data_IF_505776563098
#
_entry.id   IF_505776563098
#
_cell.length_a   1.000
_cell.length_b   1.000
_cell.length_c   1.000
_cell.angle_alpha   90.00
_cell.angle_beta   90.00
_cell.angle_gamma   90.00
#
_symmetry.space_group_name_H-M   'P 1'
#
loop_
_entity.id
_entity.type
_entity.pdbx_description
1 polymer ?
#
# COMPACT_ATOMS: atom_id res chain seq x y z
N UNK A 1 -9.72 -8.58 29.41
CA UNK A 1 -10.38 -7.94 28.56
C UNK A 1 -10.11 -8.10 27.25
N UNK A 2 -8.89 -7.06 26.47
CA UNK A 2 -8.26 -6.66 25.57
C UNK A 2 -7.86 -8.09 24.54
N UNK A 3 -7.06 -8.88 25.38
CA UNK A 3 -6.66 -10.15 24.68
C UNK A 3 -8.12 -11.55 24.45
N UNK A 4 -9.17 -11.25 25.40
CA UNK A 4 -10.07 -11.82 25.28
C UNK A 4 -11.52 -11.47 23.49
N UNK A 5 -11.23 -9.74 23.50
CA UNK A 5 -11.64 -9.38 22.60
C UNK A 5 -10.98 -10.02 20.92
N UNK A 6 -9.39 -9.79 21.35
CA UNK A 6 -8.69 -10.10 19.89
C UNK A 6 -9.07 -11.46 19.78
N UNK A 7 -9.07 -12.48 20.77
CA UNK A 7 -9.41 -13.90 20.02
C UNK A 7 -10.34 -13.86 19.34
N UNK A 8 -11.64 -13.00 19.94
CA UNK A 8 -12.89 -12.68 19.43
C UNK A 8 -12.79 -12.43 18.32
N UNK A 9 -12.04 -11.40 17.78
CA UNK A 9 -11.81 -10.86 16.58
C UNK A 9 -11.29 -11.50 15.53
N UNK A 10 -10.47 -12.54 16.08
CA UNK A 10 -9.69 -13.42 15.23
C UNK A 10 -10.88 -14.82 14.77
N UNK A 11 -11.29 -15.12 15.62
CA UNK A 11 -12.04 -16.18 15.42
C UNK A 11 -13.05 -15.61 14.37
N UNK A 12 -13.83 -14.58 14.52
CA UNK A 12 -14.62 -13.66 13.56
C UNK A 12 -14.48 -13.81 12.22
N UNK A 13 -13.01 -13.34 12.24
CA UNK A 13 -12.52 -12.95 11.15
C UNK A 13 -11.62 -15.10 10.24
N UNK A 14 -11.74 -15.63 10.60
CA UNK A 14 -11.49 -16.96 10.69
C UNK A 14 -12.87 -17.63 10.12
N UNK A 15 -14.04 -17.40 10.85
CA UNK A 15 -15.58 -17.68 10.49
C UNK A 15 -15.46 -17.02 8.98
N UNK A 16 -15.33 -15.73 9.12
CA UNK A 16 -15.73 -15.15 7.75
C UNK A 16 -14.77 -15.64 6.59
N UNK A 17 -13.34 -15.90 6.57
CA UNK A 17 -12.72 -16.60 6.06
C UNK A 17 -12.59 -18.18 5.42
N UNK A 18 -13.75 -18.62 6.16
CA UNK A 18 -14.41 -20.02 5.91
C UNK A 18 -15.37 -20.16 5.13
N UNK A 19 -16.18 -19.04 5.60
CA UNK A 19 -17.79 -18.54 4.91
C UNK A 19 -17.21 -18.27 3.14
N UNK A 20 -16.17 -17.38 3.24
CA UNK A 20 -15.55 -16.72 1.71
C UNK A 20 -14.80 -18.20 1.06
N UNK A 21 -14.44 -18.92 1.77
CA UNK A 21 -13.62 -20.24 0.85
C UNK A 21 -15.06 -21.15 0.59
N UNK A 22 -15.65 -21.23 1.06
CA UNK A 22 -16.99 -22.36 0.92
C UNK A 22 -18.07 -21.51 0.15
N UNK A 23 -17.90 -20.53 0.06
CA UNK A 23 -19.46 -19.55 -1.09
C UNK A 23 -18.51 -19.21 -1.79
N UNK A 24 -17.11 -18.47 -2.04
CA UNK A 24 -16.47 -18.61 -3.22
C UNK A 24 -16.32 -19.06 -4.25
N UNK A 25 -16.98 -18.63 -5.90
CA UNK A 25 -17.15 -19.39 -6.85
C UNK A 25 -15.75 -19.12 -7.86
N UNK A 26 -14.35 -19.30 -7.12
CA UNK A 26 -13.29 -18.91 -7.59
C UNK A 26 -12.95 -20.18 -8.26
N UNK A 27 -12.67 -19.87 -10.06
CA UNK A 27 -12.53 -20.66 -11.06
C UNK A 27 -12.24 -22.05 -10.70
N UNK A 28 -13.04 -23.08 -10.73
CA UNK A 28 -12.00 -24.28 -10.69
C UNK A 28 -11.65 -24.13 -12.27
N UNK A 29 -10.31 -25.06 -11.76
CA UNK A 29 -9.28 -25.20 -12.47
C UNK A 29 -9.71 -26.26 -13.54
N UNK A 30 -9.89 -26.04 -14.85
CA UNK A 30 -10.41 -26.75 -16.43
C UNK A 30 -10.10 -27.89 -15.88
N UNK A 31 -10.69 -29.14 -15.95
CA UNK A 31 -10.04 -30.64 -16.26
C UNK A 31 -8.59 -31.01 -16.53
N UNK A 32 -8.39 -30.24 -17.81
CA UNK A 32 -7.11 -30.25 -18.88
C UNK A 32 -6.08 -29.54 -17.68
N UNK A 33 -6.30 -28.06 -16.91
CA UNK A 33 -4.72 -27.71 -16.37
C UNK A 33 -4.99 -28.39 -14.93
N UNK A 34 -5.85 -28.91 -14.29
CA UNK A 34 -5.93 -29.81 -13.58
C UNK A 34 -5.48 -31.38 -13.23
N UNK A 35 -5.08 -31.66 -14.44
CA UNK A 35 -4.87 -32.52 -14.84
C UNK A 35 -3.22 -32.57 -15.22
N UNK A 36 -3.14 -31.42 -16.18
CA UNK A 36 -1.29 -30.98 -15.89
C UNK A 36 -0.51 -30.68 -14.23
N UNK A 37 -1.74 -29.66 -13.49
CA UNK A 37 -1.26 -29.79 -12.28
C UNK A 37 -0.75 -30.82 -12.11
N UNK A 38 -1.95 -32.25 -11.79
CA UNK A 38 -1.48 -33.42 -10.96
C UNK A 38 -0.42 -33.94 -11.87
N UNK A 39 -0.24 -33.84 -13.19
CA UNK A 39 1.24 -34.57 -14.04
C UNK A 39 2.29 -33.80 -13.29
N UNK A 40 2.50 -32.92 -13.19
CA UNK A 40 3.37 -32.04 -12.45
C UNK A 40 3.76 -32.80 -11.67
N UNK A 41 2.40 -32.59 -10.16
CA UNK A 41 2.47 -33.55 -9.02
C UNK A 41 3.04 -34.78 -8.83
N UNK A 42 2.92 -35.42 -10.04
CA UNK A 42 3.02 -36.91 -10.12
C UNK A 42 4.76 -37.55 -10.76
N UNK A 43 5.12 -35.82 -10.61
CA UNK A 43 6.85 -35.93 -11.85
C UNK A 43 7.65 -35.57 -10.79
N UNK A 44 7.35 -35.36 -9.29
CA UNK A 44 8.16 -35.18 -8.43
C UNK A 44 8.75 -36.62 -6.88
N UNK A 45 9.56 -37.41 -7.56
CA UNK A 45 10.78 -37.84 -6.87
C UNK A 45 11.65 -36.93 -6.31
N UNK A 46 11.42 -37.29 -4.54
CA UNK A 46 12.19 -36.42 -3.91
C UNK A 46 11.82 -34.97 -3.74
N UNK A 47 10.42 -35.23 -2.32
CA UNK A 47 9.72 -34.01 -1.63
C UNK A 47 11.21 -32.72 -1.35
N UNK A 48 12.37 -32.78 -0.90
CA UNK A 48 13.33 -31.59 -0.81
C UNK A 48 13.49 -31.22 -1.79
N UNK A 49 13.96 -31.78 -3.17
CA UNK A 49 14.75 -31.21 -4.40
C UNK A 49 12.97 -30.14 -5.35
N UNK A 50 11.80 -30.96 -5.00
CA UNK A 50 11.11 -30.16 -5.48
C UNK A 50 10.60 -29.25 -4.99
N UNK A 51 11.01 -28.79 -3.33
CA UNK A 51 10.78 -27.77 -2.82
C UNK A 51 11.11 -26.84 -2.87
N UNK A 52 12.44 -26.91 -2.89
CA UNK A 52 13.91 -26.15 -3.33
C UNK A 52 13.51 -25.68 -4.82
N UNK A 53 13.00 -26.37 -6.00
CA UNK A 53 12.74 -25.98 -7.32
C UNK A 53 11.79 -25.23 -7.67
N UNK A 54 10.84 -25.63 -7.08
CA UNK A 54 9.37 -24.58 -6.29
C UNK A 54 9.63 -23.36 -5.89
N UNK A 55 10.24 -23.06 -5.06
CA UNK A 55 11.10 -22.00 -4.37
C UNK A 55 11.68 -21.05 -5.61
N UNK A 56 12.63 -21.74 -6.13
CA UNK A 56 13.77 -21.02 -7.12
C UNK A 56 12.75 -20.51 -8.23
N UNK A 57 11.94 -21.03 -8.74
CA UNK A 57 10.49 -20.72 -9.70
C UNK A 57 9.92 -19.78 -9.48
N UNK A 58 9.24 -19.51 -8.13
CA UNK A 58 8.18 -18.60 -7.54
C UNK A 58 9.17 -17.56 -7.34
N UNK A 59 10.10 -17.52 -6.94
CA UNK A 59 11.05 -16.40 -6.81
C UNK A 59 11.38 -15.93 -8.13
N UNK A 60 11.97 -16.69 -9.07
CA UNK A 60 11.82 -16.09 -10.22
C UNK A 60 10.86 -15.57 -11.05
N UNK A 61 9.43 -15.93 -10.47
CA UNK A 61 8.49 -15.09 -11.20
C UNK A 61 8.11 -14.05 -10.25
N UNK A 62 8.53 -14.04 -8.83
CA UNK A 62 8.57 -12.47 -8.29
C UNK A 62 9.26 -11.85 -8.92
N UNK A 63 11.00 -12.47 -9.29
CA UNK A 63 11.52 -11.57 -10.24
C UNK A 63 11.22 -10.94 -11.70
N UNK A 64 10.44 -11.84 -12.02
CA UNK A 64 10.16 -11.45 -12.98
C UNK A 64 9.31 -9.77 -13.44
N UNK A 65 8.40 -10.19 -12.04
CA UNK A 65 7.19 -8.72 -11.92
C UNK A 65 8.09 -7.85 -11.75
N UNK A 66 9.38 -8.15 -11.47
CA UNK A 66 9.66 -6.63 -10.80
C UNK A 66 10.44 -5.79 -12.32
N UNK A 67 10.18 -6.41 -13.57
CA UNK A 67 10.28 -5.95 -14.78
C UNK A 67 10.02 -4.90 -14.78
N UNK A 68 8.39 -4.97 -14.80
CA UNK A 68 7.49 -3.93 -14.65
C UNK A 68 7.68 -2.71 -13.97
N UNK A 69 7.71 -1.79 -15.04
CA UNK A 69 8.05 -0.58 -14.54
C UNK A 69 7.04 0.11 -13.87
N UNK A 70 5.64 -0.13 -13.97
CA UNK A 70 4.38 0.70 -13.37
C UNK A 70 4.32 -0.13 -11.93
N UNK A 71 4.61 -1.87 -11.97
CA UNK A 71 4.66 -2.05 -10.70
C UNK A 71 5.40 -1.84 -9.60
N UNK A 72 6.80 -1.71 -10.21
CA UNK A 72 7.98 -1.18 -9.80
C UNK A 72 7.97 0.39 -8.39
N UNK A 73 7.36 1.41 -9.47
CA UNK A 73 6.79 2.37 -8.89
C UNK A 73 5.31 2.24 -7.82
N UNK A 74 4.51 1.31 -8.11
CA UNK A 74 3.47 1.03 -7.16
C UNK A 74 3.76 0.57 -5.86
N UNK A 75 4.41 -0.25 -5.83
CA UNK A 75 5.33 -0.59 -4.89
C UNK A 75 6.22 -0.12 -4.38
N UNK A 76 6.67 0.95 -4.39
CA UNK A 76 7.76 2.41 -3.20
C UNK A 76 6.45 3.03 -3.17
N UNK A 77 5.49 3.37 -4.21
CA UNK A 77 4.62 4.17 -3.51
C UNK A 77 3.71 3.69 -1.82
N UNK A 78 3.12 2.58 -2.42
CA UNK A 78 2.37 1.73 -1.35
C UNK A 78 3.11 1.04 -0.46
N UNK A 79 4.50 0.90 -0.49
CA UNK A 79 5.37 0.80 1.02
C UNK A 79 5.72 2.03 1.40
N UNK A 80 6.08 3.20 0.75
CA UNK A 80 6.40 4.66 1.75
C UNK A 80 4.77 4.60 2.02
N UNK A 81 3.91 4.97 1.68
CA UNK A 81 2.65 4.74 2.45
C UNK A 81 2.71 3.96 3.96
N UNK A 82 2.48 3.33 3.67
CA UNK A 82 2.68 2.14 4.63
C UNK A 82 3.66 1.97 5.81
N UNK A 83 4.51 2.55 5.38
CA UNK A 83 6.03 3.05 6.59
C UNK A 83 5.22 4.18 7.04
N UNK A 84 4.86 5.52 5.91
CA UNK A 84 4.34 6.86 6.96
C UNK A 84 3.52 6.51 8.02
N UNK A 85 2.26 5.74 7.47
CA UNK A 85 0.97 5.38 8.06
C UNK A 85 1.27 4.76 9.78
N UNK A 86 2.47 4.13 9.28
CA UNK A 86 2.72 3.02 10.53
C UNK A 86 3.91 4.00 11.61
N UNK A 87 4.51 4.96 11.01
CA UNK A 87 5.27 5.89 11.71
C UNK A 87 4.61 6.67 12.54
N UNK A 88 3.76 6.93 11.60
CA UNK A 88 2.54 8.12 12.32
C UNK A 88 1.79 7.19 13.49
N UNK A 89 1.59 6.28 13.63
CA UNK A 89 0.33 5.13 14.22
C UNK A 89 1.29 5.23 16.11
N UNK A 90 2.67 4.64 15.40
CA UNK A 90 3.79 4.39 16.12
C UNK A 90 3.87 6.13 17.57
N UNK A 91 3.95 7.00 16.77
CA UNK A 91 4.40 8.21 17.17
C UNK A 91 3.64 9.45 17.70
N UNK A 92 2.30 9.02 17.27
CA UNK A 92 1.62 10.23 17.72
C UNK A 92 0.93 10.17 19.06
N UNK A 93 0.78 9.09 19.40
CA UNK A 93 0.11 9.10 20.42
C UNK A 93 1.22 9.57 21.60
N UNK A 94 2.55 9.23 21.44
CA UNK A 94 3.30 9.49 22.47
C UNK A 94 3.46 11.30 22.42
N UNK A 95 3.48 11.73 20.95
CA UNK A 95 3.54 12.96 20.54
C UNK A 95 2.66 13.98 21.12
N UNK A 96 1.50 13.33 21.60
CA UNK A 96 0.12 13.95 22.27
C UNK A 96 0.45 14.65 23.32
N UNK A 97 0.87 13.05 24.24
CA UNK A 97 1.23 12.69 25.34
C UNK A 97 2.06 13.77 26.24
N UNK A 98 3.61 13.32 25.70
CA UNK A 98 4.88 13.84 26.09
C UNK A 98 5.29 14.76 25.54
N UNK A 99 4.80 14.98 23.98
CA UNK A 99 5.15 16.79 24.21
C UNK A 99 4.06 17.92 24.05
N UNK A 100 2.58 17.45 23.72
CA UNK A 100 1.53 18.24 24.23
C UNK A 100 1.02 18.25 25.26
N UNK A 101 1.41 17.16 26.53
CA UNK A 101 0.57 16.97 27.79
C UNK A 101 -0.78 17.07 27.74
N UNK A 102 -1.33 16.67 26.95
CA UNK A 102 -2.68 16.02 26.90
C UNK A 102 -2.90 14.62 27.27
N UNK A 103 -4.30 14.35 27.51
CA UNK A 103 -4.42 12.97 27.77
C UNK A 103 -4.51 12.08 26.40
N UNK A 104 -4.57 10.87 26.94
CA UNK A 104 -3.87 9.76 25.79
C UNK A 104 -5.90 9.54 24.85
N UNK A 105 -6.55 9.78 26.39
CA UNK A 105 -7.99 9.81 25.40
C UNK A 105 -8.41 10.92 24.52
N UNK A 106 -7.25 11.50 24.05
CA UNK A 106 -7.42 12.87 23.13
C UNK A 106 -7.39 12.00 21.49
N UNK A 107 -6.06 11.26 21.71
CA UNK A 107 -5.37 10.62 20.40
C UNK A 107 -6.64 9.52 20.42
N UNK A 108 -7.38 8.62 21.10
CA UNK A 108 -8.60 7.73 20.90
C UNK A 108 -9.70 8.66 19.81
N UNK A 109 -9.81 10.04 20.50
CA UNK A 109 -10.88 10.35 19.72
C UNK A 109 -10.47 10.69 18.84
N UNK A 110 -9.50 11.18 18.18
CA UNK A 110 -8.79 11.87 17.22
C UNK A 110 -8.61 10.67 16.27
N UNK A 111 -8.22 9.48 16.74
CA UNK A 111 -8.76 8.22 15.75
C UNK A 111 -10.29 7.82 15.29
N UNK A 112 -10.87 7.96 15.86
CA UNK A 112 -12.22 7.61 15.87
C UNK A 112 -13.11 8.71 14.49
N UNK A 113 -12.82 9.84 15.21
CA UNK A 113 -13.39 10.84 14.11
C UNK A 113 -12.34 10.70 12.70
N UNK A 114 -11.23 10.53 12.76
CA UNK A 114 -10.46 9.80 11.15
C UNK A 114 -11.23 9.08 10.89
N UNK A 115 -11.36 7.97 11.39
CA UNK A 115 -12.47 6.42 10.82
C UNK A 115 -13.63 7.54 10.42
N UNK A 116 -14.61 8.05 10.99
CA UNK A 116 -15.83 8.34 10.45
C UNK A 116 -16.07 9.26 9.66
N UNK A 117 -14.99 10.40 9.62
CA UNK A 117 -14.69 10.92 8.00
C UNK A 117 -14.19 10.36 7.19
N UNK A 118 -13.35 9.75 7.50
CA UNK A 118 -12.45 8.61 6.09
C UNK A 118 -13.84 8.13 5.62
N UNK A 119 -14.45 7.36 6.04
CA UNK A 119 -15.78 6.94 5.14
C UNK A 119 -16.19 7.63 4.41
N UNK A 120 -16.53 9.03 4.66
CA UNK A 120 -17.13 10.61 3.29
C UNK A 120 -16.02 10.37 2.81
N UNK A 121 -15.11 10.94 3.16
CA UNK A 121 -13.70 11.04 2.22
C UNK A 121 -13.60 9.98 1.21
N UNK A 122 -13.36 8.83 1.58
CA UNK A 122 -13.64 7.44 0.55
C UNK A 122 -14.19 7.63 -0.64
N UNK A 123 -16.22 7.93 -0.02
CA UNK A 123 -16.91 8.12 -1.28
C UNK A 123 -16.74 9.34 -2.01
N UNK A 124 -16.33 10.53 -1.62
CA UNK A 124 -16.41 11.58 -2.06
C UNK A 124 -15.09 11.35 -3.51
N UNK A 125 -13.66 10.64 -2.72
CA UNK A 125 -12.93 10.17 -3.27
C UNK A 125 -13.03 9.40 -4.87
N UNK A 126 -13.99 8.41 -4.58
CA UNK A 126 -14.50 7.84 -5.65
C UNK A 126 -15.12 7.78 -6.53
N UNK A 127 -15.90 9.51 -6.12
CA UNK A 127 -16.71 9.93 -7.05
C UNK A 127 -15.18 11.18 -8.10
N UNK A 128 -14.91 11.22 -7.63
CA UNK A 128 -13.55 12.31 -8.15
C UNK A 128 -12.60 11.95 -8.93
N UNK A 129 -12.00 10.37 -8.80
CA UNK A 129 -10.80 9.76 -9.22
C UNK A 129 -11.83 9.59 -10.77
N UNK A 130 -13.33 9.04 -10.97
CA UNK A 130 -13.78 8.54 -12.19
C UNK A 130 -13.85 9.91 -12.72
N UNK A 131 -14.00 11.62 -12.32
CA UNK A 131 -14.06 12.72 -13.02
C UNK A 131 -12.25 13.40 -13.64
N UNK A 132 -11.97 13.29 -12.55
CA UNK A 132 -10.24 13.80 -12.51
C UNK A 132 -9.24 12.84 -12.64
N UNK A 133 -8.26 13.12 -13.49
CA UNK A 133 -7.02 12.31 -13.80
C UNK A 133 -6.31 12.45 -12.37
N UNK A 134 -6.08 11.02 -12.45
CA UNK A 134 -5.63 10.58 -10.90
C UNK A 134 -4.14 11.15 -10.39
N UNK A 135 -3.40 11.65 -11.29
CA UNK A 135 -2.09 12.26 -11.04
C UNK A 135 -2.68 14.02 -10.14
N UNK A 136 -3.18 14.62 -10.36
CA UNK A 136 -3.76 15.82 -9.44
C UNK A 136 -4.54 15.56 -7.95
N UNK A 137 -4.91 14.13 -7.83
CA UNK A 137 -5.24 13.55 -7.10
C UNK A 137 -3.96 13.13 -6.10
N UNK A 138 -3.04 12.57 -6.56
CA UNK A 138 -1.55 12.42 -5.85
C UNK A 138 -0.90 13.69 -5.40
N UNK A 139 -1.15 14.74 -6.51
CA UNK A 139 -0.52 15.78 -5.45
C UNK A 139 -1.53 16.59 -4.20
N UNK A 140 -3.12 16.36 -4.55
CA UNK A 140 -3.82 17.45 -3.37
C UNK A 140 -3.23 15.81 -2.23
N UNK A 141 -3.37 14.86 -2.12
CA UNK A 141 -3.41 13.80 -1.00
C UNK A 141 -2.37 13.85 -0.02
N UNK A 142 -1.40 14.07 -0.81
CA UNK A 142 0.06 13.75 -0.71
C UNK A 142 0.59 15.38 0.33
N UNK A 143 0.05 16.27 -0.60
CA UNK A 143 0.08 17.66 -0.09
C UNK A 143 -0.79 18.19 1.17
N UNK A 144 -1.85 17.69 1.36
CA UNK A 144 -2.42 17.41 2.32
C UNK A 144 -1.89 16.81 3.72
N UNK A 145 -1.30 15.91 3.48
CA UNK A 145 -0.63 14.90 4.52
C UNK A 145 0.91 15.66 4.81
N UNK A 146 1.59 16.40 3.87
CA UNK A 146 2.45 16.68 4.10
C UNK A 146 2.55 18.13 5.20
N UNK A 147 1.22 19.36 4.65
CA UNK A 147 0.74 20.04 5.75
C UNK A 147 0.46 19.91 7.01
N UNK A 148 -0.26 18.38 6.96
CA UNK A 148 -0.58 18.28 8.39
C UNK A 148 1.17 17.35 8.86
N UNK A 149 1.82 17.31 8.50
CA UNK A 149 3.53 17.06 9.10
C UNK A 149 3.76 18.14 9.45
N UNK A 150 3.71 19.39 8.89
CA UNK A 150 4.26 20.78 9.40
C UNK A 150 4.04 21.34 9.98
N UNK A 151 2.16 20.72 10.42
CA UNK A 151 1.28 21.68 11.44
C UNK A 151 1.73 20.71 12.77
N UNK A 152 1.83 19.04 12.93
CA UNK A 152 2.29 18.53 13.94
C UNK A 152 3.46 18.95 14.40
N UNK A 153 4.62 19.82 13.35
CA UNK A 153 6.05 19.97 13.85
C UNK A 153 5.50 21.59 14.53
N UNK A 154 4.97 22.13 14.13
CA UNK A 154 4.69 23.73 14.33
C UNK A 154 4.02 23.43 15.84
N UNK A 155 3.16 22.75 16.55
CA UNK A 155 2.74 22.77 17.16
C UNK A 155 3.40 21.63 18.38
N UNK A 156 3.87 21.07 17.81
CA UNK A 156 5.62 20.29 19.02
C UNK A 156 6.33 21.67 19.87
N UNK A 157 6.77 22.63 18.78
CA UNK A 157 7.92 23.82 18.88
C UNK A 157 6.82 25.22 19.56
N UNK A 158 6.16 25.73 18.98
CA UNK A 158 5.46 26.67 19.34
C UNK A 158 4.51 26.38 20.25
N UNK A 159 3.69 25.73 20.62
CA UNK A 159 2.08 25.20 21.69
C UNK A 159 1.89 26.40 21.94
N UNK A 160 0.89 26.61 20.57
CA UNK A 160 -0.23 27.61 21.00
C UNK A 160 -0.83 27.60 21.97
N UNK A 161 -1.61 28.96 22.36
CA UNK A 161 -2.80 29.06 23.04
C UNK A 161 -4.04 28.48 21.94
N UNK A 162 -4.71 27.92 22.80
CA UNK A 162 -5.70 26.92 22.44
C UNK A 162 -5.34 25.47 21.46
N UNK A 163 -4.16 25.09 21.66
CA UNK A 163 -3.56 23.74 21.52
C UNK A 163 -4.47 22.63 20.75
N UNK A 164 -5.69 22.66 21.62
CA UNK A 164 -6.68 21.10 21.01
C UNK A 164 -7.07 21.55 19.92
N UNK A 165 -7.81 22.84 19.73
CA UNK A 165 -8.42 23.48 18.29
C UNK A 165 -7.64 23.38 17.21
N UNK A 166 -6.23 24.14 17.05
CA UNK A 166 -5.15 23.67 16.12
C UNK A 166 -5.07 22.18 16.17
N UNK A 167 -4.89 21.23 16.87
CA UNK A 167 -4.87 20.30 16.92
C UNK A 167 -5.79 19.33 16.04
N UNK A 168 -7.16 19.53 16.08
CA UNK A 168 -8.15 18.61 15.64
C UNK A 168 -8.07 20.09 13.96
N UNK A 169 -7.18 21.09 13.64
CA UNK A 169 -7.42 21.50 12.27
C UNK A 169 -6.28 20.74 11.49
N UNK A 170 -4.80 20.13 12.78
CA UNK A 170 -4.01 19.55 11.88
C UNK A 170 -4.17 18.04 11.20
N UNK A 171 -5.00 17.58 12.28
CA UNK A 171 -5.80 16.05 12.24
C UNK A 171 -6.50 15.98 11.05
N UNK A 172 -7.45 17.14 11.02
CA UNK A 172 -8.59 17.19 9.54
C UNK A 172 -7.34 17.07 8.29
N UNK A 173 -6.15 17.95 8.37
CA UNK A 173 -5.92 17.48 6.99
C UNK A 173 -4.82 16.19 6.77
N UNK A 174 -4.73 16.23 8.27
CA UNK A 174 -3.78 14.40 8.26
C UNK A 174 -5.09 13.16 7.80
N UNK A 175 -6.16 13.42 7.97
CA UNK A 175 -7.15 12.80 7.71
C UNK A 175 -8.02 12.67 6.39
N UNK A 176 -7.57 14.00 5.79
CA UNK A 176 -8.23 13.73 4.79
C UNK A 176 -6.80 13.54 3.38
N UNK A 177 -5.73 13.70 3.58
CA UNK A 177 -4.44 13.21 2.98
C UNK A 177 -4.27 11.79 3.29
N UNK A 178 -4.38 11.33 4.53
CA UNK A 178 -4.63 10.14 4.87
C UNK A 178 -5.15 9.07 3.76
N UNK A 179 -6.91 9.22 3.89
CA UNK A 179 -7.41 8.66 3.46
C UNK A 179 -7.38 8.82 1.82
N UNK A 180 -6.79 9.70 1.67
CA UNK A 180 -7.29 9.94 -0.37
C UNK A 180 -5.94 9.19 -0.65
N UNK A 181 -4.59 9.22 0.09
CA UNK A 181 -3.50 8.89 -0.72
C UNK A 181 -3.37 6.90 -0.19
N UNK A 182 -3.87 6.46 0.61
CA UNK A 182 -4.35 5.16 0.99
C UNK A 182 -5.47 4.65 -0.34
N UNK A 183 -6.30 5.42 -0.83
CA UNK A 183 -7.34 5.00 -1.65
C UNK A 183 -7.29 4.84 -3.18
N UNK A 184 -6.05 6.11 -4.04
CA UNK A 184 -5.80 6.26 -4.74
C UNK A 184 -4.83 4.65 -5.80
N UNK A 185 -3.91 4.51 -5.14
CA UNK A 185 -3.09 3.53 -5.07
C UNK A 185 -3.67 2.00 -5.33
N UNK A 186 -5.39 1.76 -4.11
CA UNK A 186 -5.46 0.87 -4.14
C UNK A 186 -6.68 0.36 -5.08
N UNK A 187 -7.10 1.24 -5.59
CA UNK A 187 -8.07 1.81 -6.72
C UNK A 187 -6.96 1.23 -7.98
N UNK A 188 -5.80 1.07 -8.26
CA UNK A 188 -5.33 1.23 -9.36
C UNK A 188 -4.82 -0.04 -9.44
N UNK A 189 -4.49 -1.15 -7.95
CA UNK A 189 -3.43 -2.21 -7.96
C UNK A 189 -4.32 -3.25 -8.61
N UNK A 190 -5.50 -3.38 -8.37
CA UNK A 190 -5.90 -4.76 -9.31
C UNK A 190 -6.18 -5.04 -10.91
N UNK A 191 -5.95 -3.97 -11.23
CA UNK A 191 -5.55 -3.65 -12.85
C UNK A 191 -4.11 -3.83 -13.37
N UNK A 192 -3.43 -3.29 -11.93
CA UNK A 192 -1.53 -3.96 -13.10
C UNK A 192 -1.50 -5.23 -13.03
N UNK A 193 -1.93 -6.46 -13.14
CA UNK A 193 -1.54 -7.94 -13.23
C UNK A 193 -1.84 -7.55 -14.75
N UNK A 194 -2.45 -7.15 -15.54
CA UNK A 194 -3.04 -6.96 -16.78
C UNK A 194 -1.71 -7.00 -17.65
N UNK A 195 -1.21 -5.98 -16.89
CA UNK A 195 0.15 -5.74 -17.81
C UNK A 195 1.27 -6.87 -17.80
N UNK A 196 1.35 -7.94 -16.78
CA UNK A 196 2.15 -8.90 -16.40
C UNK A 196 1.10 -10.25 -17.33
N UNK A 197 0.20 -10.28 -17.52
CA UNK A 197 -0.37 -11.09 -18.56
C UNK A 197 -0.56 -10.47 -19.98
N UNK A 198 -0.22 -9.30 -20.22
CA UNK A 198 0.59 -9.23 -21.63
C UNK A 198 1.84 -9.45 -22.00
N UNK A 199 2.29 -9.59 -20.66
CA UNK A 199 3.73 -10.21 -20.85
C UNK A 199 4.06 -11.45 -21.51
N UNK A 200 3.21 -12.21 -20.06
CA UNK A 200 3.61 -13.48 -20.01
C UNK A 200 2.41 -14.68 -20.22
N UNK A 201 1.55 -14.23 -20.97
CA UNK A 201 0.11 -14.85 -20.97
C UNK A 201 -0.81 -15.62 -20.24
N UNK A 202 0.34 -15.31 -18.99
CA UNK A 202 -0.63 -16.13 -17.63
C UNK A 202 -1.58 -14.91 -16.71
N UNK A 203 -2.45 -15.09 -16.23
CA UNK A 203 -2.46 -14.65 -14.94
C UNK A 203 -2.12 -14.61 -13.31
N UNK A 204 -1.40 -14.13 -13.08
CA UNK A 204 -0.40 -13.74 -11.75
C UNK A 204 -0.97 -12.88 -10.92
N UNK A 205 -2.35 -12.04 -10.99
CA UNK A 205 -2.60 -11.58 -10.02
C UNK A 205 -2.56 -12.19 -8.48
N UNK A 206 -2.54 -12.71 -8.01
CA UNK A 206 -2.32 -13.67 -6.72
C UNK A 206 -0.81 -13.63 -6.50
N UNK A 207 0.12 -14.14 -7.15
CA UNK A 207 1.57 -13.75 -7.11
C UNK A 207 1.62 -12.28 -6.78
N UNK A 208 0.99 -10.83 -7.35
CA UNK A 208 1.16 -9.79 -7.43
C UNK A 208 0.40 -9.32 -5.92
N UNK A 209 -0.28 -9.41 -5.75
CA UNK A 209 -0.68 -9.73 -4.52
C UNK A 209 -0.17 -9.59 -3.28
N UNK A 210 0.65 -11.01 -3.34
CA UNK A 210 1.73 -11.35 -2.57
C UNK A 210 2.76 -10.91 -2.24
N UNK A 211 3.25 -10.49 -3.21
CA UNK A 211 4.32 -9.54 -3.72
C UNK A 211 4.68 -7.96 -2.84
N UNK A 212 3.25 -7.46 -3.12
CA UNK A 212 2.42 -6.24 -2.78
C UNK A 212 2.95 -6.68 -1.00
N UNK A 213 1.96 -7.60 -0.93
CA UNK A 213 1.34 -7.86 1.25
C UNK A 213 3.15 -8.03 1.73
N UNK A 214 4.27 -8.44 0.56
CA UNK A 214 5.32 -8.60 1.63
C UNK A 214 6.09 -7.54 1.66
N UNK A 215 6.21 -6.89 0.85
CA UNK A 215 6.63 -5.45 0.39
C UNK A 215 5.93 -4.51 1.61
N UNK A 216 4.80 -4.40 1.90
CA UNK A 216 4.12 -3.49 2.53
C UNK A 216 4.50 -4.09 3.99
N UNK A 217 4.45 -5.45 4.48
CA UNK A 217 4.96 -5.83 5.80
C UNK A 217 6.17 -5.97 6.00
N UNK A 218 6.66 -6.04 4.92
CA UNK A 218 8.81 -5.54 5.37
C UNK A 218 8.82 -4.35 5.31
N UNK A 219 8.12 -3.02 4.82
CA UNK A 219 7.98 -1.46 4.84
C UNK A 219 7.52 -1.44 6.65
N UNK A 220 6.83 -2.44 7.10
CA UNK A 220 5.64 -1.87 8.31
C UNK A 220 7.47 -2.53 9.41
N UNK A 221 7.49 -3.26 9.13
CA UNK A 221 9.14 -4.30 10.22
C UNK A 221 10.02 -3.27 10.33
N UNK A 222 10.42 -2.56 9.27
CA UNK A 222 11.94 -2.08 9.16
C UNK A 222 11.31 -0.30 9.71
N UNK A 223 10.02 -0.18 9.43
CA UNK A 223 9.79 1.41 9.81
C UNK A 223 9.93 1.18 11.84
N UNK A 224 9.21 0.02 12.23
CA UNK A 224 9.09 0.02 13.28
C UNK A 224 10.62 -0.25 14.00
N UNK A 225 11.14 -1.16 13.49
CA UNK A 225 12.63 -1.21 14.04
C UNK A 225 13.70 0.23 14.12
N UNK A 226 13.65 0.87 13.16
CA UNK A 226 13.71 2.28 13.11
C UNK A 226 13.37 3.09 14.11
N UNK A 227 12.17 2.94 13.75
CA UNK A 227 11.42 4.47 14.94
C UNK A 227 11.34 4.25 15.97
N UNK A 228 11.42 3.10 16.99
CA UNK A 228 11.17 2.27 18.01
C UNK A 228 12.85 2.48 18.59
N UNK A 229 14.45 1.87 17.86
CA UNK A 229 15.47 2.11 17.37
C UNK A 229 15.78 3.91 17.74
N UNK A 230 15.00 4.71 17.39
CA UNK A 230 15.38 6.26 17.40
C UNK A 230 14.96 6.64 18.28
N UNK A 231 13.65 6.39 18.85
CA UNK A 231 13.27 6.59 20.35
C UNK A 231 13.70 6.06 21.25
N UNK A 232 14.29 4.55 21.81
CA UNK A 232 15.20 3.98 22.44
C UNK A 232 16.35 5.07 22.68
N UNK A 233 17.22 5.02 21.61
CA UNK A 233 18.58 6.22 21.85
C UNK A 233 18.37 7.42 22.48
N UNK A 234 16.88 8.50 21.89
CA UNK A 234 16.86 9.66 22.53
C UNK A 234 16.34 9.43 24.11
N UNK A 235 16.35 8.19 25.06
CA UNK A 235 16.34 7.71 26.03
C UNK A 235 14.53 7.62 26.17
N UNK A 236 13.87 7.44 25.76
CA UNK A 236 12.77 7.60 25.94
C UNK A 236 11.86 6.48 26.79
N UNK A 237 11.62 7.26 27.95
CA UNK A 237 10.68 6.17 29.24
C UNK A 237 9.36 6.54 28.80
N UNK A 238 9.32 5.05 28.69
CA UNK A 238 7.53 4.87 28.29
C UNK A 238 6.98 4.59 29.97
N UNK A 239 5.76 5.50 30.43
CA UNK A 239 5.18 5.37 31.26
C UNK A 239 3.63 5.02 31.16
N UNK A 240 3.36 3.66 31.86
CA UNK A 240 2.04 3.20 32.02
C UNK A 240 0.72 4.01 32.84
N UNK A 241 1.32 4.96 33.39
CA UNK A 241 0.49 5.83 34.49
C UNK A 241 0.31 7.00 34.23
N UNK A 242 0.77 7.76 32.84
CA UNK A 242 0.64 9.24 32.61
C UNK A 242 1.80 9.87 31.77
N UNK A 243 1.38 11.19 31.91
CA UNK A 243 2.28 11.67 31.36
C UNK A 243 4.21 11.86 31.92
N UNK A 244 5.22 11.39 31.38
CA UNK A 244 6.31 11.31 32.41
C UNK A 244 7.14 12.70 32.12
N UNK A 245 8.05 13.49 32.58
CA UNK A 245 8.54 14.48 32.62
C UNK A 245 10.10 13.71 31.61
N UNK A 246 9.75 14.10 30.16
CA UNK A 246 10.61 13.38 29.41
C UNK A 246 11.65 14.34 28.98
N UNK A 247 13.04 14.34 28.93
CA UNK A 247 13.76 14.88 28.51
C UNK A 247 13.46 16.00 27.44
N UNK A 248 14.26 17.30 27.35
CA UNK A 248 13.89 17.96 25.99
C UNK A 248 14.50 17.35 24.65
N UNK A 249 15.20 16.45 25.14
CA UNK A 249 15.95 15.61 23.69
C UNK A 249 14.64 14.41 23.42
N UNK A 250 13.76 14.25 24.42
CA UNK A 250 12.87 12.82 24.02
C UNK A 250 12.01 14.03 23.07
N UNK A 251 11.33 15.04 23.63
CA UNK A 251 10.26 15.92 23.20
C UNK A 251 10.68 16.50 21.55
N UNK A 252 12.28 17.07 21.50
CA UNK A 252 12.53 17.14 19.95
C UNK A 252 12.37 15.90 19.16
N UNK A 253 12.73 14.86 19.60
CA UNK A 253 13.08 13.28 18.31
C UNK A 253 11.00 12.90 18.17
N UNK A 254 10.42 12.95 19.58
CA UNK A 254 9.04 12.79 19.09
C UNK A 254 8.55 13.90 17.87
N UNK A 255 9.17 14.62 18.40
CA UNK A 255 8.61 15.99 16.94
C UNK A 255 8.62 15.76 15.45
N UNK A 256 10.36 15.59 15.62
CA UNK A 256 11.17 15.28 14.26
C UNK A 256 10.42 14.13 14.05
N UNK A 257 10.11 13.30 14.44
CA UNK A 257 9.80 11.88 13.71
C UNK A 257 8.12 11.90 13.37
N UNK A 258 7.58 12.53 14.02
CA UNK A 258 6.34 13.10 13.15
C UNK A 258 6.07 13.50 12.33
N UNK A 259 6.79 14.63 12.48
CA UNK A 259 7.09 16.21 11.49
C UNK A 259 7.98 15.23 10.18
N UNK A 260 9.14 15.39 10.27
CA UNK A 260 10.39 14.83 9.33
C UNK A 260 10.52 13.35 8.31
N UNK A 261 10.13 12.64 10.19
CA UNK A 261 10.39 11.12 9.79
C UNK A 261 9.00 10.81 8.91
N UNK A 262 7.54 10.99 9.23
CA UNK A 262 6.46 10.86 8.36
C UNK A 262 6.42 11.75 7.37
N UNK A 263 7.12 13.26 7.31
CA UNK A 263 7.00 13.72 5.99
C UNK A 263 8.14 13.00 4.95
N UNK A 264 9.04 12.96 5.29
CA UNK A 264 10.21 12.16 4.44
C UNK A 264 9.48 10.96 3.67
N UNK A 265 8.86 9.67 4.37
CA UNK A 265 8.53 8.82 3.41
C UNK A 265 7.10 9.51 2.48
N UNK A 266 6.03 10.39 3.05
CA UNK A 266 5.13 10.95 2.66
C UNK A 266 5.81 11.49 1.36
N UNK A 267 7.03 11.72 1.51
CA UNK A 267 7.97 12.95 0.15
C UNK A 267 8.37 11.98 -0.65
N UNK A 268 8.87 10.89 -0.21
CA UNK A 268 8.92 9.79 -1.37
C UNK A 268 7.87 8.72 -2.33
N UNK A 269 6.16 8.74 -1.25
CA UNK A 269 5.54 8.60 -2.54
C UNK A 269 5.23 9.59 -3.31
N UNK A 270 4.98 10.81 -2.51
CA UNK A 270 4.87 11.98 -3.59
C UNK A 270 5.48 12.00 -4.71
N UNK A 271 7.12 11.98 -4.96
CA UNK A 271 7.83 11.60 -5.73
C UNK A 271 7.60 10.76 -7.04
N UNK A 272 7.20 9.72 -6.25
CA UNK A 272 7.28 8.12 -7.49
C UNK A 272 5.05 8.41 -7.70
N UNK A 273 4.55 9.09 -7.20
CA UNK A 273 3.39 9.35 -7.30
C UNK A 273 3.39 10.28 -8.57
N UNK A 274 3.68 11.13 -8.31
CA UNK A 274 3.36 12.41 -9.40
C UNK A 274 4.44 11.93 -10.82
N UNK A 275 5.18 10.95 -10.56
CA UNK A 275 5.66 10.53 -11.89
C UNK A 275 4.66 8.65 -12.42
N UNK A 276 4.03 8.30 -11.37
CA UNK A 276 2.92 7.17 -11.61
C UNK A 276 2.10 7.27 -12.81
N UNK A 277 2.32 6.81 -13.77
CA UNK A 277 1.53 7.16 -15.44
C UNK A 277 0.46 5.69 -15.82
N UNK A 278 0.57 4.77 -14.81
CA UNK A 278 -0.61 3.59 -14.89
C UNK A 278 -1.67 4.37 -14.67
N UNK A 279 -3.10 4.46 -15.39
CA UNK A 279 -4.14 5.28 -15.47
C UNK A 279 -5.45 3.97 -16.12
N UNK A 280 -6.49 4.04 -15.42
CA UNK A 280 -7.24 3.43 -15.26
C UNK A 280 -7.83 3.48 -16.88
N UNK A 281 -7.89 4.32 -17.82
CA UNK A 281 -8.04 4.16 -19.46
C UNK A 281 -7.47 3.79 -19.82
N UNK A 282 -5.55 3.65 -19.38
CA UNK A 282 -4.64 2.81 -20.22
C UNK A 282 -4.30 1.39 -19.86
N UNK A 283 -4.90 1.36 -18.89
CA UNK A 283 -5.30 -0.42 -18.23
C UNK A 283 -5.83 -1.06 -19.06
N UNK A 284 -7.29 -0.39 -19.08
CA UNK A 284 -8.55 -0.83 -19.97
C UNK A 284 -8.15 -0.90 -21.38
N UNK A 285 -7.12 0.08 -22.36
CA UNK A 285 -6.85 -0.13 -23.30
C UNK A 285 -5.97 -1.40 -23.41
N UNK A 286 -4.86 -1.79 -22.58
CA UNK A 286 -3.94 -3.48 -22.20
C UNK A 286 -5.02 -4.22 -22.14
N UNK A 287 -6.11 -4.44 -21.44
CA UNK A 287 -7.32 -5.20 -20.76
C UNK A 287 -8.02 -5.74 -21.72
N UNK A 288 -8.71 -4.61 -22.96
CA UNK A 288 -9.52 -4.86 -24.26
C UNK A 288 -7.94 -5.92 -25.24
N UNK A 289 -6.99 -5.40 -25.35
CA UNK A 289 -5.88 -5.81 -25.96
C UNK A 289 -5.15 -7.58 -25.94
N UNK A 290 -5.50 -7.49 -24.02
CA UNK A 290 -5.08 -9.10 -24.08
C UNK A 290 -6.39 -10.04 -24.47
N UNK A 291 -7.64 -9.48 -23.90
CA UNK A 291 -9.00 -10.06 -24.63
C UNK A 291 -8.67 -10.25 -25.92
N UNK A 292 -8.59 -9.47 -26.71
CA UNK A 292 -8.26 -9.96 -28.11
C UNK A 292 -7.12 -10.96 -28.54
N UNK A 293 -5.93 -10.83 -28.08
CA UNK A 293 -4.66 -11.85 -28.07
C UNK A 293 -5.26 -13.35 -27.52
N UNK A 294 -5.94 -13.39 -26.48
CA UNK A 294 -6.84 -14.26 -25.82
C UNK A 294 -7.78 -15.30 -26.94
N UNK A 295 -8.99 -14.05 -27.73
CA UNK A 295 -9.36 -14.70 -28.94
C UNK A 295 -8.73 -14.65 -30.07
N UNK A 296 -7.58 -15.17 -29.97
CA UNK A 296 -6.57 -15.35 -31.31
C UNK A 296 -6.44 -14.62 -32.25
N UNK A 297 -6.38 -13.00 -31.89
CA UNK A 297 -6.02 -11.85 -32.41
C UNK A 297 -4.37 -11.72 -33.07
N UNK A 298 -3.80 -11.32 -33.99
CA UNK A 298 -2.92 -10.85 -34.19
C UNK A 298 -1.91 -10.08 -33.90
N UNK A 299 -0.54 -9.88 -33.32
CA UNK A 299 0.36 -8.93 -33.02
C UNK A 299 0.17 -7.92 -33.16
N UNK A 300 0.61 -8.19 -34.96
CA UNK A 300 0.34 -7.38 -36.02
C UNK A 300 -0.95 -6.15 -36.29
N UNK A 301 -1.95 -6.61 -35.82
CA UNK A 301 -3.44 -5.91 -35.75
C UNK A 301 -3.06 -5.05 -34.51
N UNK A 302 -2.23 -4.31 -33.35
CA UNK A 302 -2.38 -3.53 -32.54
C UNK A 302 -2.41 -2.25 -32.92
N UNK A 303 -2.54 -1.40 -32.17
CA UNK A 303 -3.16 -0.08 -32.90
C UNK A 303 -1.87 1.02 -32.20
N UNK A 304 -0.86 1.62 -32.95
CA UNK A 304 0.31 2.44 -32.28
C UNK A 304 -0.09 2.63 -30.59
N UNK A 305 -1.07 3.13 -30.17
CA UNK A 305 -1.61 3.63 -29.18
C UNK A 305 -1.07 2.84 -28.04
N UNK A 306 -1.94 1.38 -28.02
CA UNK A 306 -1.71 0.05 -27.18
C UNK A 306 0.32 0.02 -27.04
N UNK A 307 0.75 0.03 -28.70
CA UNK A 307 2.41 -0.19 -28.61
C UNK A 307 2.83 0.67 -27.48
N UNK A 308 2.31 2.06 -27.65
CA UNK A 308 3.03 3.02 -27.05
C UNK A 308 2.60 3.19 -25.26
N UNK A 309 1.52 2.81 -25.01
CA UNK A 309 1.33 2.13 -23.90
C UNK A 309 1.92 1.37 -23.26
N UNK A 310 1.96 0.56 -23.74
CA UNK A 310 2.85 -0.75 -23.57
C UNK A 310 4.26 -0.68 -23.13
N UNK A 311 4.96 0.00 -23.60
CA UNK A 311 6.46 0.63 -23.67
C UNK A 311 6.29 1.47 -22.46
N UNK A 312 4.99 2.18 -22.34
CA UNK A 312 5.27 3.16 -21.16
C UNK A 312 5.25 2.33 -19.89
N UNK A 313 3.86 1.90 -19.65
CA UNK A 313 3.84 1.05 -17.94
C UNK A 313 4.60 -0.39 -18.32
N UNK A 314 5.19 -1.18 -19.07
CA UNK A 314 5.81 -2.15 -18.91
C UNK A 314 7.75 -1.99 -19.02
N UNK A 315 7.52 -0.83 -19.92
CA UNK A 315 9.31 -0.68 -20.22
C UNK A 315 9.51 -1.76 -21.29
N UNK A 316 8.82 -2.88 -21.65
CA UNK A 316 9.23 -4.00 -22.91
C UNK A 316 8.39 -2.79 -24.38
N UNK A 317 9.06 -3.31 -25.06
CA UNK A 317 8.66 -2.75 -26.86
C UNK A 317 7.41 -4.09 -26.79
N UNK A 318 6.41 -3.73 -27.56
CA UNK A 318 5.19 -4.59 -27.67
C UNK A 318 5.12 -5.84 -28.62
N UNK A 319 6.49 -5.48 -29.76
CA UNK A 319 6.48 -6.59 -30.63
C UNK A 319 7.77 -6.95 -30.46
N UNK A 320 8.25 -7.23 -28.99
CA UNK A 320 9.14 -7.91 -28.28
C UNK A 320 8.29 -9.17 -27.81
N UNK A 321 7.36 -8.84 -27.00
CA UNK A 321 6.51 -10.48 -26.60
C UNK A 321 6.10 -11.08 -27.35
N UNK A 322 6.68 -12.90 -27.18
CA UNK A 322 7.21 -14.04 -27.72
C UNK A 322 5.54 -14.52 -27.42
N UNK A 323 5.24 -14.44 -26.41
CA UNK A 323 3.97 -15.10 -25.93
C UNK A 323 3.05 -15.81 -27.14
N UNK A 324 2.29 -14.01 -27.26
CA UNK A 324 1.26 -14.03 -28.48
C UNK A 324 1.33 -14.43 -29.51
N UNK A 325 3.15 -14.42 -30.45
CA UNK A 325 3.51 -15.12 -31.71
C UNK A 325 2.98 -16.10 -31.79
N UNK A 326 1.84 -15.97 -33.13
CA UNK A 326 1.60 -17.40 -33.53
C UNK A 326 1.61 -17.46 -34.88
#
# INVERSE_FOLDING_TARGET
MYLYLQIGLSEVGIIFALITYYTTWEHFVTKNEAALMEAEHKQGENVSATRWIKFKETARDYLSIFKIRSFRKHLFIDGADQMAGNLNGLILTYFIVNVLGLNASVTAYLSSLSTFIGIFVMIAAGYVINKYAPRYMYGVAYGMALVSCIGFGLLGFIKPDHLVMWLLIVQIFSIFGGQLYGFIPGTVFPSLPVLDTLLTGQSRAGTFSSLAGLFEQGGFVITNILGEGVLQLSGFKSSTTGAVNQSPTVQLTLTLLISVGVGFFVLVALYNGLSFKADKSKLDLINEEVTRLKSGGKMSEASKEVKAVTKELTGEDYDSIAVWNK
#
